data_IF_409871804630
#
_entry.id   IF_409871804630
#
_cell.length_a   1.000
_cell.length_b   1.000
_cell.length_c   1.000
_cell.angle_alpha   90.00
_cell.angle_beta   90.00
_cell.angle_gamma   90.00
#
_symmetry.space_group_name_H-M   'P 1'
#
loop_
_entity.id
_entity.type
_entity.pdbx_description
1 polymer ?
#
# COMPACT_ATOMS: atom_id res chain seq x y z
N UNK A 1 -2.89 10.43 9.65
CA UNK A 1 -1.37 10.27 9.29
C UNK A 1 -1.24 8.57 10.36
N UNK A 2 -0.18 7.88 9.90
CA UNK A 2 0.77 6.58 10.66
C UNK A 2 1.18 7.38 11.55
N UNK A 3 2.19 8.24 12.14
CA UNK A 3 2.47 8.63 13.49
C UNK A 3 3.31 8.04 13.68
N UNK A 4 4.48 6.93 12.56
CA UNK A 4 5.01 6.14 13.53
C UNK A 4 5.99 6.98 14.20
N UNK A 5 6.62 6.37 15.66
CA UNK A 5 7.79 6.95 16.32
C UNK A 5 9.10 7.75 16.21
N UNK A 6 9.48 6.88 15.09
CA UNK A 6 10.80 7.25 14.03
C UNK A 6 10.51 7.70 12.90
N UNK A 7 9.89 9.76 12.93
CA UNK A 7 10.00 9.96 11.47
C UNK A 7 10.90 9.67 10.49
N UNK A 8 10.42 9.53 9.06
CA UNK A 8 10.35 9.11 7.74
C UNK A 8 12.45 9.84 7.92
N UNK A 9 12.80 8.64 7.26
CA UNK A 9 14.35 9.34 7.08
C UNK A 9 15.36 8.06 5.84
N UNK A 10 16.27 8.56 5.00
CA UNK A 10 16.93 8.00 4.32
C UNK A 10 18.33 9.04 4.74
N UNK A 11 19.31 7.94 4.26
CA UNK A 11 20.78 8.02 3.99
C UNK A 11 20.99 7.89 2.67
N UNK A 12 21.71 8.24 1.64
CA UNK A 12 22.00 8.17 0.30
C UNK A 12 22.93 8.41 -0.33
N UNK A 13 23.67 7.74 -0.65
CA UNK A 13 25.35 7.88 -1.59
C UNK A 13 24.89 7.49 -3.22
N UNK A 14 25.01 8.96 -4.25
CA UNK A 14 24.49 8.49 -5.23
C UNK A 14 26.17 9.10 -6.27
N UNK A 15 26.81 8.02 -6.73
CA UNK A 15 28.01 8.26 -7.44
C UNK A 15 27.51 7.83 -9.18
N UNK A 16 28.35 8.14 -9.82
CA UNK A 16 28.53 7.78 -11.06
C UNK A 16 28.09 6.59 -11.40
N UNK A 17 28.52 5.65 -10.75
CA UNK A 17 28.89 4.04 -10.99
C UNK A 17 28.31 2.91 -9.65
N UNK A 18 27.70 3.44 -8.65
CA UNK A 18 27.47 3.39 -7.30
C UNK A 18 26.06 4.07 -6.74
N UNK A 19 24.81 3.14 -6.46
CA UNK A 19 24.48 3.81 -5.47
C UNK A 19 24.60 2.92 -4.09
N UNK A 20 24.19 3.83 -2.93
CA UNK A 20 24.40 3.02 -1.66
C UNK A 20 22.99 3.71 -0.98
N UNK A 21 22.10 3.00 -0.43
CA UNK A 21 20.97 3.11 0.74
C UNK A 21 20.94 2.73 1.94
N UNK A 22 21.01 4.06 3.08
CA UNK A 22 20.42 3.33 4.37
C UNK A 22 19.06 3.83 4.77
N UNK A 23 17.71 2.91 4.77
CA UNK A 23 16.51 3.10 4.66
C UNK A 23 16.02 2.51 5.68
N UNK A 24 15.58 2.67 6.61
CA UNK A 24 14.32 2.22 7.62
C UNK A 24 12.96 1.58 6.58
N UNK A 25 13.33 0.56 5.76
CA UNK A 25 12.22 0.65 4.71
C UNK A 25 11.21 -1.14 4.81
N UNK A 26 10.26 -1.26 4.20
CA UNK A 26 9.07 -2.23 4.44
C UNK A 26 9.14 -2.94 3.18
N UNK A 27 10.13 -1.85 2.10
CA UNK A 27 10.24 -2.68 0.40
C UNK A 27 10.90 -2.05 -0.16
N UNK A 28 11.92 -3.33 0.36
CA UNK A 28 13.62 -3.66 -0.22
C UNK A 28 13.16 -3.06 -1.86
N UNK A 29 12.46 -4.14 -2.15
CA UNK A 29 12.63 -4.29 -4.17
C UNK A 29 11.97 -2.90 -4.52
N UNK A 30 10.54 -2.60 -4.24
CA UNK A 30 10.29 -0.90 -4.24
C UNK A 30 11.06 -0.01 -4.38
N UNK A 31 12.14 0.04 -3.28
CA UNK A 31 13.74 0.84 -2.99
C UNK A 31 14.27 0.65 -3.96
N UNK A 32 14.67 -0.33 -4.51
CA UNK A 32 15.85 -0.49 -5.85
C UNK A 32 15.27 -0.02 -6.98
N UNK A 33 14.07 -0.66 -7.20
CA UNK A 33 13.12 -0.23 -8.90
C UNK A 33 13.41 1.28 -8.51
N UNK A 34 12.97 1.93 -7.63
CA UNK A 34 12.83 3.86 -7.30
C UNK A 34 14.75 4.08 -7.59
N UNK A 35 15.54 3.31 -7.18
CA UNK A 35 16.99 3.65 -7.24
C UNK A 35 17.09 4.16 -8.57
N UNK A 36 16.87 2.79 -9.16
CA UNK A 36 17.48 2.43 -10.55
C UNK A 36 16.72 3.78 -11.63
N UNK A 37 15.42 3.88 -11.43
CA UNK A 37 14.50 4.98 -11.98
C UNK A 37 15.55 6.00 -12.08
N UNK A 38 15.68 6.62 -10.80
CA UNK A 38 16.41 7.97 -10.43
C UNK A 38 17.79 8.54 -10.90
N UNK A 39 18.60 7.02 -10.75
CA UNK A 39 19.69 6.75 -10.76
C UNK A 39 20.19 6.18 -12.34
N UNK A 40 19.48 5.74 -12.67
CA UNK A 40 19.66 5.12 -14.27
C UNK A 40 20.74 3.93 -13.79
N UNK A 41 21.35 3.30 -12.75
CA UNK A 41 22.07 2.40 -12.45
C UNK A 41 21.55 1.05 -12.67
N UNK A 42 22.55 0.23 -13.20
CA UNK A 42 21.81 -1.37 -12.78
C UNK A 42 21.46 -2.17 -11.29
N UNK A 43 20.98 -2.33 -11.13
CA UNK A 43 20.15 -3.04 -9.75
C UNK A 43 21.96 -3.59 -8.63
N UNK A 44 22.71 -4.16 -9.93
CA UNK A 44 23.90 -4.51 -9.28
C UNK A 44 25.02 -3.64 -8.81
N UNK A 45 24.39 -2.34 -8.74
CA UNK A 45 25.20 -1.37 -8.38
C UNK A 45 24.58 -0.49 -7.50
N UNK A 46 23.51 -1.48 -7.40
CA UNK A 46 22.51 -0.70 -6.10
C UNK A 46 22.73 -1.35 -4.63
N UNK A 47 23.34 -0.80 -3.95
CA UNK A 47 22.75 -1.63 -2.58
C UNK A 47 22.43 -0.69 -1.27
N UNK A 48 21.18 -1.80 -0.74
CA UNK A 48 20.58 -1.27 0.19
C UNK A 48 21.03 -1.78 1.68
N UNK A 49 20.95 -0.84 2.68
CA UNK A 49 21.23 -1.13 3.77
C UNK A 49 20.37 -1.31 4.67
N UNK A 50 19.56 -1.97 4.84
CA UNK A 50 18.03 -2.26 5.55
C UNK A 50 18.28 -1.61 7.03
N UNK A 51 17.97 -0.78 7.02
CA UNK A 51 17.76 -0.14 9.34
C UNK A 51 16.94 -0.83 9.94
N UNK A 52 16.95 -0.40 10.89
CA UNK A 52 16.08 -0.99 12.26
C UNK A 52 14.64 -0.30 11.87
N UNK A 53 13.76 -0.28 12.23
CA UNK A 53 12.15 0.17 11.83
C UNK A 53 11.95 0.89 13.20
N UNK A 54 11.71 2.01 13.36
CA UNK A 54 11.20 2.49 14.70
C UNK A 54 9.08 2.77 14.03
N UNK A 55 8.92 1.95 13.70
CA UNK A 55 7.57 1.73 13.10
C UNK A 55 7.67 1.96 12.27
N UNK A 56 6.81 1.04 11.56
CA UNK A 56 6.15 1.45 9.84
C UNK A 56 4.59 1.33 9.44
N UNK A 57 4.04 0.39 9.87
CA UNK A 57 2.38 0.66 9.65
C UNK A 57 1.89 0.91 8.69
N UNK A 58 2.79 0.30 7.28
CA UNK A 58 2.47 0.71 5.90
C UNK A 58 3.26 1.41 5.42
N UNK A 59 3.77 2.78 6.06
CA UNK A 59 3.95 4.25 5.94
C UNK A 59 5.52 4.13 4.71
N UNK A 60 6.02 2.76 5.63
CA UNK A 60 7.57 2.63 4.82
C UNK A 60 7.54 1.75 3.98
N UNK A 61 6.40 1.28 3.34
CA UNK A 61 6.38 0.58 2.16
C UNK A 61 6.44 2.20 0.83
N UNK A 62 6.31 2.95 1.42
CA UNK A 62 6.46 4.18 0.23
C UNK A 62 7.44 4.49 0.08
N UNK A 63 7.87 5.05 -1.18
CA UNK A 63 9.67 5.64 -1.38
C UNK A 63 9.78 6.78 -0.94
N UNK A 64 8.66 7.17 -1.31
CA UNK A 64 8.84 9.48 -1.04
C UNK A 64 10.03 9.67 -0.71
N UNK A 65 10.44 9.28 0.71
CA UNK A 65 11.96 9.81 1.89
C UNK A 65 12.97 9.56 1.71
N UNK A 66 13.00 8.41 0.70
CA UNK A 66 14.27 7.64 0.05
C UNK A 66 14.25 8.36 -1.49
N UNK A 67 13.48 8.46 -2.37
CA UNK A 67 13.64 9.56 -3.27
C UNK A 67 13.86 10.92 -3.02
N UNK A 68 13.79 11.24 -1.92
CA UNK A 68 13.86 12.67 -1.90
C UNK A 68 15.47 12.92 -1.36
N UNK A 69 15.71 11.52 -0.77
CA UNK A 69 17.46 11.33 -0.74
C UNK A 69 18.48 11.41 -1.43
N UNK A 70 17.89 10.45 -2.16
CA UNK A 70 18.64 10.03 -3.88
C UNK A 70 18.35 10.71 -4.69
N UNK A 71 17.20 11.66 -4.81
CA UNK A 71 17.72 13.04 -5.96
C UNK A 71 18.70 13.99 -5.49
N UNK A 72 18.74 14.44 -4.36
CA UNK A 72 19.45 15.56 -3.88
C UNK A 72 21.06 14.82 -3.55
N UNK A 73 21.41 13.89 -2.99
CA UNK A 73 22.36 13.18 -3.89
C UNK A 73 22.82 13.13 -5.17
N UNK A 74 22.55 12.80 -5.87
CA UNK A 74 22.69 12.71 -7.31
C UNK A 74 22.93 14.24 -7.68
N UNK A 75 22.38 15.03 -7.19
CA UNK A 75 22.58 16.47 -7.69
C UNK A 75 24.25 17.09 -7.20
N UNK A 76 24.11 16.88 -6.16
CA UNK A 76 25.59 17.05 -5.16
C UNK A 76 26.28 16.44 -4.91
N UNK A 77 26.37 14.95 -5.61
CA UNK A 77 27.44 14.10 -5.77
C UNK A 77 28.22 13.59 -4.24
N UNK A 78 27.39 13.79 -2.81
CA UNK A 78 27.70 13.61 -2.33
C UNK A 78 26.70 12.89 -1.12
N UNK A 79 27.04 11.86 0.32
CA UNK A 79 26.38 11.27 0.59
C UNK A 79 25.49 12.52 1.26
N UNK A 80 23.76 12.14 1.11
CA UNK A 80 22.91 13.02 1.78
C UNK A 80 21.98 12.22 3.20
N UNK A 81 21.68 13.02 4.33
CA UNK A 81 20.65 11.66 5.05
C UNK A 81 19.44 13.24 5.30
N UNK A 82 18.59 12.52 4.81
CA UNK A 82 17.59 13.64 4.68
C UNK A 82 16.90 12.70 6.42
N UNK A 83 16.44 14.16 7.14
CA UNK A 83 15.48 13.22 8.20
C UNK A 83 14.04 14.18 8.50
N UNK A 84 12.87 14.00 8.26
CA UNK A 84 11.78 14.67 8.20
C UNK A 84 11.23 15.21 9.73
N UNK A 85 11.11 16.08 9.57
CA UNK A 85 10.54 16.27 10.88
C UNK A 85 8.81 15.88 11.73
N UNK A 86 8.70 15.79 12.75
CA UNK A 86 7.67 15.38 13.15
C UNK A 86 6.37 15.84 11.86
N UNK A 87 6.44 16.96 12.44
CA UNK A 87 5.22 18.18 11.74
C UNK A 87 5.50 17.37 10.41
N UNK A 88 6.53 17.59 9.22
CA UNK A 88 6.74 17.47 7.99
C UNK A 88 5.55 15.96 7.61
N UNK A 89 6.34 14.84 8.31
CA UNK A 89 5.95 13.48 8.72
C UNK A 89 4.76 13.41 8.92
N UNK A 90 3.69 13.93 9.83
CA UNK A 90 2.07 14.10 10.04
C UNK A 90 1.78 14.97 8.81
N UNK A 91 1.92 15.91 7.96
CA UNK A 91 1.20 16.67 7.06
C UNK A 91 1.19 16.46 5.70
N UNK A 92 2.54 15.28 5.61
CA UNK A 92 2.71 14.84 4.05
C UNK A 92 2.54 13.35 4.25
N UNK A 93 2.37 12.78 4.77
CA UNK A 93 2.27 11.36 4.69
C UNK A 93 0.96 10.88 3.89
N UNK A 94 1.00 9.53 3.52
CA UNK A 94 -0.14 9.18 2.88
C UNK A 94 -1.04 8.78 3.66
N UNK A 95 -2.83 9.15 3.14
CA UNK A 95 -3.50 8.60 4.12
C UNK A 95 -4.31 7.20 3.77
N UNK A 96 -4.59 6.94 4.88
CA UNK A 96 -5.42 5.71 4.73
C UNK A 96 -7.12 6.31 4.01
N UNK A 97 -6.96 5.13 3.16
CA UNK A 97 -8.36 5.33 2.11
C UNK A 97 -9.85 5.25 2.82
N UNK A 98 -10.44 6.46 3.17
CA UNK A 98 -11.35 6.67 3.49
C UNK A 98 -12.57 5.78 2.31
N UNK A 99 -13.49 4.93 3.28
CA UNK A 99 -14.42 4.25 2.50
C UNK A 99 -16.36 4.29 2.94
N UNK A 100 -17.20 4.19 2.26
CA UNK A 100 -18.74 4.00 2.45
C UNK A 100 -19.15 3.00 2.26
N UNK A 101 -19.66 2.25 3.15
CA UNK A 101 -19.96 1.03 2.98
C UNK A 101 -21.73 1.02 3.66
N UNK A 102 -22.90 0.55 2.23
CA UNK A 102 -23.93 -0.23 2.51
C UNK A 102 -24.27 -1.07 2.78
N UNK A 103 -24.83 -1.90 4.46
CA UNK A 103 -25.12 -3.21 4.49
C UNK A 103 -26.60 -3.07 4.36
N UNK A 104 -26.74 -4.86 4.16
CA UNK A 104 -28.13 -4.99 3.75
C UNK A 104 -27.94 -6.87 4.63
N UNK A 105 -28.89 -7.17 5.45
CA UNK A 105 -28.91 -8.23 6.02
C UNK A 105 -30.51 -8.65 6.34
N UNK A 106 -30.99 -9.73 5.67
CA UNK A 106 -32.29 -10.41 5.18
C UNK A 106 -32.18 -11.50 6.89
N UNK A 107 -33.25 -12.13 7.23
CA UNK A 107 -33.44 -12.73 8.63
C UNK A 107 -34.52 -13.92 8.52
N UNK A 108 -34.31 -14.95 8.48
CA UNK A 108 -35.07 -16.28 7.93
C UNK A 108 -35.73 -15.76 9.38
N UNK A 109 -36.98 -16.67 9.29
CA UNK A 109 -38.18 -16.84 10.25
C UNK A 109 -37.73 -17.04 11.49
N UNK A 110 -36.88 -17.64 11.79
CA UNK A 110 -36.08 -18.29 13.15
C UNK A 110 -34.83 -17.13 13.92
N UNK A 111 -35.38 -16.05 12.98
CA UNK A 111 -34.61 -14.33 13.47
C UNK A 111 -33.32 -14.62 13.39
N UNK A 112 -32.12 -15.87 12.53
CA UNK A 112 -31.04 -15.66 12.10
C UNK A 112 -30.96 -15.32 11.15
N UNK A 113 -29.65 -14.71 10.41
CA UNK A 113 -29.37 -14.18 9.37
C UNK A 113 -29.33 -14.83 8.40
N UNK A 114 -30.10 -14.68 7.03
CA UNK A 114 -29.75 -15.62 6.11
C UNK A 114 -29.03 -15.41 4.77
N UNK A 115 -29.17 -13.98 4.73
CA UNK A 115 -28.66 -13.17 3.76
C UNK A 115 -28.04 -11.98 4.02
N UNK A 116 -26.78 -11.45 3.43
CA UNK A 116 -25.87 -10.82 3.70
C UNK A 116 -25.19 -10.13 2.56
N UNK A 117 -25.33 -8.26 2.34
CA UNK A 117 -25.18 -8.11 1.10
C UNK A 117 -24.10 -6.84 1.65
N UNK A 118 -23.39 -6.29 1.33
CA UNK A 118 -22.47 -5.58 1.26
C UNK A 118 -21.64 -4.70 0.51
N UNK A 119 -22.48 -3.14 -0.42
CA UNK A 119 -21.92 -2.61 -1.29
C UNK A 119 -20.78 -1.75 -1.08
N UNK A 120 -19.90 -1.52 -0.91
CA UNK A 120 -18.96 -0.43 -0.71
C UNK A 120 -17.80 0.38 -1.64
N UNK A 121 -17.13 1.49 -1.55
CA UNK A 121 -16.68 2.40 -2.52
C UNK A 121 -15.79 2.97 -1.60
N UNK A 122 -14.57 2.94 -2.13
CA UNK A 122 -12.94 3.47 -1.66
C UNK A 122 -12.17 3.39 -2.53
N UNK A 123 -11.07 4.51 -2.51
CA UNK A 123 -10.38 4.86 -3.34
C UNK A 123 -9.28 3.72 -3.32
N UNK A 124 -8.86 3.22 -4.06
CA UNK A 124 -7.66 1.90 -4.39
C UNK A 124 -6.21 2.45 -4.13
N UNK A 125 -5.30 2.14 -3.03
CA UNK A 125 -4.19 2.36 -3.28
C UNK A 125 -3.14 1.06 -3.96
N UNK A 126 -4.11 0.74 -4.61
CA UNK A 126 -3.23 -0.30 -5.56
C UNK A 126 -2.95 0.44 -7.02
N UNK A 127 -4.26 0.74 -7.99
CA UNK A 127 -4.57 1.21 -8.90
C UNK A 127 -3.63 2.52 -8.74
N UNK A 128 -3.46 3.43 -7.61
CA UNK A 128 -2.81 4.81 -7.82
C UNK A 128 -1.31 4.57 -7.93
N UNK A 129 -0.80 2.86 -7.68
CA UNK A 129 0.66 2.67 -7.42
C UNK A 129 1.59 1.82 -9.12
N UNK A 130 0.07 1.07 -9.28
CA UNK A 130 -0.14 0.45 -10.58
C UNK A 130 -0.35 0.90 -11.58
N UNK A 131 -0.16 1.42 -12.48
CA UNK A 131 -0.89 2.42 -13.21
C UNK A 131 -1.59 1.04 -14.27
N UNK A 132 -1.30 0.01 -14.18
CA UNK A 132 -1.55 -1.23 -15.21
C UNK A 132 -3.09 -1.59 -14.56
N UNK A 133 -3.18 -1.38 -13.20
CA UNK A 133 -4.18 -1.70 -12.46
C UNK A 133 -5.11 -0.88 -12.74
N UNK A 134 -4.78 -0.08 -12.72
CA UNK A 134 -5.80 1.20 -12.78
C UNK A 134 -6.44 1.35 -14.68
N UNK A 135 -5.38 1.01 -15.80
CA UNK A 135 -6.02 0.94 -17.13
C UNK A 135 -7.74 -0.43 -16.86
N UNK A 136 -7.22 -1.19 -16.23
CA UNK A 136 -8.32 -2.41 -15.71
C UNK A 136 -9.05 -2.29 -14.61
N UNK A 137 -9.58 -1.21 -14.08
CA UNK A 137 -10.33 -0.79 -12.56
C UNK A 137 -10.35 -1.76 -11.78
N UNK A 138 -9.00 -2.84 -11.98
CA UNK A 138 -8.56 -3.42 -10.88
C UNK A 138 -7.89 -3.57 -9.67
N UNK A 139 -8.51 -3.97 -8.68
CA UNK A 139 -7.74 -4.07 -7.28
C UNK A 139 -7.90 -4.97 -6.60
N UNK A 140 -6.66 -5.67 -6.61
CA UNK A 140 -6.52 -7.40 -6.58
C UNK A 140 -7.20 -7.64 -5.23
N UNK A 141 -7.07 -6.38 -3.84
CA UNK A 141 -7.83 -6.82 -2.45
C UNK A 141 -9.28 -6.64 -2.53
N UNK A 142 -9.76 -5.82 -3.19
CA UNK A 142 -11.26 -5.55 -3.16
C UNK A 142 -11.61 -6.32 -3.91
N UNK A 143 -11.47 -6.59 -5.24
CA UNK A 143 -12.02 -7.32 -6.02
C UNK A 143 -12.07 -9.22 -5.61
N UNK A 144 -11.01 -9.48 -4.26
CA UNK A 144 -10.91 -10.47 -3.29
C UNK A 144 -11.61 -10.22 -2.38
N UNK A 145 -12.17 -9.76 -2.10
CA UNK A 145 -13.17 -9.54 -1.29
C UNK A 145 -14.72 -9.60 -1.90
N UNK A 146 -14.70 -9.28 -2.93
CA UNK A 146 -16.35 -9.30 -4.07
C UNK A 146 -16.09 -10.54 -4.80
N UNK A 147 -14.83 -11.11 -5.18
CA UNK A 147 -14.71 -12.50 -6.00
C UNK A 147 -15.45 -13.80 -4.82
N UNK A 148 -15.19 -13.13 -3.57
CA UNK A 148 -15.35 -14.36 -2.57
C UNK A 148 -16.97 -14.57 -2.54
N UNK A 149 -18.21 -13.75 -2.54
CA UNK A 149 -19.39 -13.61 -2.93
C UNK A 149 -19.39 -14.27 -4.35
N UNK A 150 -18.68 -13.81 -5.53
CA UNK A 150 -19.77 -14.56 -6.51
C UNK A 150 -18.54 -16.03 -6.95
N UNK A 151 -17.31 -16.56 -6.58
CA UNK A 151 -16.47 -17.25 -7.32
C UNK A 151 -16.28 -17.97 -5.85
N UNK A 152 -17.08 -18.83 -4.94
CA UNK A 152 -16.78 -19.84 -4.39
C UNK A 152 -17.38 -21.45 -5.59
N UNK A 153 -17.62 -20.87 -6.26
CA UNK A 153 -17.73 -22.31 -7.44
C UNK A 153 -16.80 -22.07 -8.91
N UNK A 154 -15.77 -21.50 -9.00
CA UNK A 154 -14.60 -21.65 -10.04
C UNK A 154 -13.22 -21.01 -9.34
N UNK A 155 -12.80 -22.12 -9.21
CA UNK A 155 -11.31 -22.64 -9.64
C UNK A 155 -9.92 -21.98 -9.79
N UNK A 156 -9.78 -20.43 -8.70
CA UNK A 156 -8.73 -20.16 -8.16
C UNK A 156 -7.89 -20.45 -6.83
N UNK A 157 -6.85 -21.02 -7.07
CA UNK A 157 -6.83 -21.14 -5.45
C UNK A 157 -6.17 -20.31 -4.41
N UNK A 158 -6.94 -19.42 -4.02
CA UNK A 158 -6.82 -18.51 -3.09
C UNK A 158 -6.32 -19.16 -1.92
N UNK A 159 -4.98 -18.57 -1.82
CA UNK A 159 -3.46 -18.63 -0.51
C UNK A 159 -4.38 -18.24 1.10
N UNK A 160 -5.43 -17.24 0.58
CA UNK A 160 -6.19 -16.27 1.79
C UNK A 160 -7.67 -17.17 1.85
N UNK A 161 -8.16 -17.78 2.25
CA UNK A 161 -9.53 -18.05 2.55
C UNK A 161 -10.38 -17.04 3.59
N UNK A 162 -11.16 -15.91 2.40
CA UNK A 162 -11.50 -15.16 4.06
C UNK A 162 -12.79 -15.68 3.89
N UNK A 163 -12.83 -16.74 5.71
CA UNK A 163 -13.41 -17.46 6.13
C UNK A 163 -14.76 -16.11 6.82
N UNK A 164 -15.90 -15.74 6.17
CA UNK A 164 -16.99 -15.24 6.61
C UNK A 164 -17.49 -16.16 8.62
N UNK A 165 -17.25 -15.22 9.27
CA UNK A 165 -16.70 -16.12 10.62
C UNK A 165 -18.82 -15.63 10.99
N UNK A 166 -19.31 -15.66 10.26
CA UNK A 166 -20.98 -16.06 10.13
C UNK A 166 -20.93 -17.24 9.20
N UNK A 167 -22.26 -18.04 9.29
CA UNK A 167 -22.88 -19.22 8.34
C UNK A 167 -23.90 -18.17 8.09
N UNK A 168 -23.92 -17.63 6.33
CA UNK A 168 -25.16 -16.56 5.70
C UNK A 168 -25.05 -18.07 4.50
N UNK A 169 -25.83 -18.14 4.30
CA UNK A 169 -27.08 -18.98 3.05
C UNK A 169 -26.22 -18.32 1.81
N UNK A 170 -26.56 -17.00 1.61
CA UNK A 170 -26.28 -16.28 0.86
C UNK A 170 -25.39 -14.69 0.39
N UNK A 171 -24.53 -14.74 0.01
CA UNK A 171 -23.08 -13.61 0.37
C UNK A 171 -23.64 -12.83 -1.02
N UNK A 172 -23.56 -11.46 -0.76
CA UNK A 172 -23.28 -10.67 -2.21
C UNK A 172 -22.69 -9.09 -1.44
N UNK A 173 -21.03 -9.35 -2.24
CA UNK A 173 -20.32 -8.10 -2.16
C UNK A 173 -19.99 -7.42 -2.97
N UNK A 174 -20.08 -6.40 -3.37
CA UNK A 174 -19.85 -5.19 -4.09
C UNK A 174 -18.85 -4.60 -4.39
N UNK A 175 -17.60 -4.03 -4.89
CA UNK A 175 -16.78 -3.01 -4.86
C UNK A 175 -16.81 -1.97 -5.84
N UNK A 176 -16.34 -1.02 -5.38
CA UNK A 176 -16.49 0.07 -6.46
C UNK A 176 -15.30 0.94 -5.89
N UNK A 177 -14.23 0.87 -7.42
CA UNK A 177 -13.06 1.92 -6.80
C UNK A 177 -13.37 3.73 -7.16
N UNK A 178 -13.17 4.23 -6.53
CA UNK A 178 -13.23 5.92 -6.44
C UNK A 178 -12.45 6.65 -6.19
N UNK A 179 -11.36 7.12 -7.11
CA UNK A 179 -10.37 8.27 -7.06
C UNK A 179 -11.10 9.72 -6.90
N UNK A 180 -10.38 9.96 -5.39
CA UNK A 180 -10.74 11.36 -4.71
C UNK A 180 -9.36 12.08 -4.82
N UNK A 181 -8.56 12.24 -5.62
CA UNK A 181 -7.37 12.79 -5.61
C UNK A 181 -6.93 13.01 -4.57
N UNK A 182 -6.90 11.84 -3.69
CA UNK A 182 -5.75 12.34 -2.23
C UNK A 182 -4.82 10.84 -2.40
N UNK A 183 -3.63 11.36 -2.08
CA UNK A 183 -2.97 10.58 -2.18
C UNK A 183 -3.16 9.37 -0.98
N UNK A 184 -3.40 7.98 -1.26
CA UNK A 184 -4.00 6.64 -0.65
C UNK A 184 -2.49 5.92 -0.19
N UNK A 185 -1.91 5.54 1.13
CA UNK A 185 -0.87 4.59 0.60
C UNK A 185 -1.52 3.08 1.39
N UNK A 186 -0.77 2.73 2.31
CA UNK A 186 -0.43 1.47 2.71
C UNK A 186 -0.93 2.04 4.26
N UNK A 187 -1.79 1.26 4.98
CA UNK A 187 -2.18 1.45 6.56
C UNK A 187 -2.15 0.09 6.93
N UNK A 188 -1.67 0.12 8.31
CA UNK A 188 -1.60 -1.04 8.85
C UNK A 188 -3.43 -1.70 9.01
N UNK A 189 -3.47 -2.79 8.44
CA UNK A 189 -5.06 -3.34 8.53
C UNK A 189 -5.43 -3.12 7.58
N UNK A 190 -4.90 -3.70 6.30
CA UNK A 190 -5.35 -3.42 4.88
C UNK A 190 -6.28 -4.30 4.30
N UNK A 191 -6.87 -5.33 5.21
CA UNK A 191 -8.04 -6.20 4.67
C UNK A 191 -9.01 -6.02 5.58
#
# INVERSE_FOLDING_TARGET
SHAAIEPMNCTAHVTSNKCEIWAPTQAQTWTIDKAREITGLSENNIIIHTMPIGGGFGRRLETDFVEQALIVSKAIKKPVQILWSREEDIQHGYYHSGSKSRFQIALGKDGKPKQFMNQFVKPSHWTSRFQILSMLDFDPYSHYQTAHSHFINQKFPTQFPVKHYYDFENVDVKYRNLDLGIPNGFFRSVF
#
